data_IF_182422962619
#
_entry.id   IF_182422962619
#
_cell.length_a   1.000
_cell.length_b   1.000
_cell.length_c   1.000
_cell.angle_alpha   90.00
_cell.angle_beta   90.00
_cell.angle_gamma   90.00
#
_symmetry.space_group_name_H-M   'P 1'
#
loop_
_entity.id
_entity.type
_entity.pdbx_description
1 polymer ?
#
# COMPACT_ATOMS: atom_id res chain seq x y z
N UNK A 1 -1.92 25.33 -4.71
CA UNK A 1 -0.84 26.10 -3.71
C UNK A 1 -1.02 25.35 -2.62
N UNK A 2 0.02 24.80 -2.08
CA UNK A 2 0.43 23.91 -1.24
C UNK A 2 0.44 25.00 0.25
N UNK A 3 -0.80 24.43 1.08
CA UNK A 3 -0.96 25.14 2.04
C UNK A 3 0.07 24.57 3.68
N UNK A 4 0.09 23.11 3.62
CA UNK A 4 0.44 22.31 4.56
C UNK A 4 1.83 21.59 3.76
N UNK A 5 2.70 20.99 4.77
CA UNK A 5 3.69 20.23 4.15
C UNK A 5 3.73 19.11 5.12
N UNK A 6 3.97 17.88 5.04
CA UNK A 6 4.53 17.04 5.91
C UNK A 6 5.82 16.16 5.77
N UNK A 7 6.71 16.49 6.77
CA UNK A 7 8.15 15.62 6.65
C UNK A 7 8.14 14.65 7.38
N UNK A 8 8.41 12.91 6.98
CA UNK A 8 8.70 11.73 7.78
C UNK A 8 9.97 11.25 7.30
N UNK A 9 11.16 11.84 8.69
CA UNK A 9 12.74 11.57 8.70
C UNK A 9 12.61 9.88 8.90
N UNK A 10 13.42 8.90 8.44
CA UNK A 10 13.40 7.67 8.37
C UNK A 10 14.74 7.25 7.98
N UNK A 11 15.24 5.94 8.66
CA UNK A 11 16.32 5.10 8.31
C UNK A 11 16.15 3.51 8.31
N UNK A 12 16.70 3.54 7.09
CA UNK A 12 16.79 1.49 7.19
C UNK A 12 17.11 1.11 8.20
N UNK A 13 15.80 0.02 8.89
CA UNK A 13 16.17 -1.04 9.99
C UNK A 13 15.69 -2.15 10.12
N UNK A 14 15.55 -2.50 10.85
CA UNK A 14 15.39 -4.05 11.19
C UNK A 14 13.84 -4.08 12.20
N UNK A 15 12.73 -4.38 11.91
CA UNK A 15 11.37 -4.83 12.83
C UNK A 15 12.27 -5.50 14.06
N UNK A 16 12.00 -5.22 15.32
CA UNK A 16 12.57 -5.95 16.68
C UNK A 16 11.77 -7.51 16.53
N UNK A 17 11.01 -7.39 16.03
CA UNK A 17 9.62 -8.40 15.94
C UNK A 17 10.05 -9.97 15.36
N UNK A 18 10.46 -9.28 13.88
CA UNK A 18 10.47 -10.07 12.71
C UNK A 18 11.77 -10.32 12.01
N UNK A 19 12.57 -9.08 12.36
CA UNK A 19 13.77 -9.63 11.56
C UNK A 19 14.24 -8.54 10.23
N UNK A 20 13.27 -8.07 10.09
CA UNK A 20 12.63 -7.98 8.65
C UNK A 20 12.90 -6.62 8.34
N UNK A 21 13.66 -5.78 7.30
CA UNK A 21 13.68 -5.34 6.86
C UNK A 21 12.85 -3.84 7.19
N UNK A 22 12.36 -2.68 7.68
CA UNK A 22 11.69 -1.43 7.71
C UNK A 22 12.03 -0.34 8.26
N UNK A 23 10.98 0.60 7.60
CA UNK A 23 11.60 2.09 7.69
C UNK A 23 11.50 2.09 8.92
N UNK A 24 12.36 2.58 9.86
CA UNK A 24 12.52 3.52 11.45
C UNK A 24 12.27 4.63 11.29
N UNK A 25 11.19 5.22 11.16
CA UNK A 25 10.70 6.91 11.54
C UNK A 25 11.13 7.53 13.05
N UNK A 26 12.38 7.97 12.34
CA UNK A 26 12.75 8.66 13.57
C UNK A 26 12.50 10.45 14.14
N UNK A 27 11.41 11.14 12.87
CA UNK A 27 11.26 12.22 13.01
C UNK A 27 9.86 12.19 12.24
N UNK A 28 8.81 13.15 12.33
CA UNK A 28 8.20 13.83 11.42
C UNK A 28 6.95 14.96 12.07
N UNK A 29 7.14 15.91 11.01
CA UNK A 29 6.57 17.30 11.37
C UNK A 29 5.61 17.48 10.24
N UNK A 30 4.45 18.16 10.60
CA UNK A 30 3.75 18.42 9.44
C UNK A 30 3.14 20.50 9.97
N UNK A 31 3.76 20.93 8.98
CA UNK A 31 3.90 22.53 9.12
C UNK A 31 3.06 23.19 8.35
N UNK A 32 1.97 24.15 8.57
CA UNK A 32 1.36 24.96 7.14
C UNK A 32 2.75 26.38 6.63
N UNK A 33 2.55 26.21 5.71
CA UNK A 33 3.63 27.18 4.81
C UNK A 33 3.47 28.29 5.69
N UNK A 34 2.74 29.06 5.86
CA UNK A 34 2.49 30.09 7.14
C UNK A 34 3.78 30.51 8.07
N UNK A 35 3.52 29.05 8.63
CA UNK A 35 4.47 28.78 9.70
C UNK A 35 6.27 28.64 9.12
N UNK A 36 5.96 27.74 8.50
CA UNK A 36 7.18 27.34 8.08
C UNK A 36 7.86 28.67 7.44
N UNK A 37 7.40 29.63 6.52
CA UNK A 37 8.23 31.12 5.79
C UNK A 37 8.23 31.83 7.14
N UNK A 38 8.01 31.92 8.31
CA UNK A 38 8.10 32.96 9.13
C UNK A 38 9.88 32.54 10.26
N UNK A 39 10.40 31.42 10.13
CA UNK A 39 11.18 30.75 10.67
C UNK A 39 12.33 31.61 9.84
N UNK A 40 13.74 31.45 10.62
CA UNK A 40 15.09 32.15 10.48
C UNK A 40 15.63 31.21 10.46
N UNK A 41 16.09 29.96 9.81
CA UNK A 41 16.54 28.21 9.55
C UNK A 41 18.20 29.20 9.81
N UNK A 42 18.42 29.77 9.52
CA UNK A 42 19.74 29.91 9.86
C UNK A 42 20.11 30.26 11.47
N UNK A 43 19.17 30.66 12.35
CA UNK A 43 19.57 30.97 13.73
C UNK A 43 18.57 30.43 14.73
N UNK A 44 17.94 29.79 14.01
CA UNK A 44 16.73 28.63 15.04
C UNK A 44 17.60 27.16 15.77
N UNK A 45 17.22 26.75 16.53
CA UNK A 45 17.93 25.32 16.86
C UNK A 45 16.99 24.31 16.62
N UNK A 46 17.71 22.96 15.84
CA UNK A 46 16.37 22.55 15.12
C UNK A 46 15.61 21.21 15.95
N UNK A 47 16.45 21.55 16.96
CA UNK A 47 15.24 20.49 17.92
C UNK A 47 13.81 21.36 18.75
N UNK A 48 14.26 23.08 19.13
CA UNK A 48 12.89 23.54 19.59
C UNK A 48 12.67 24.43 18.43
N UNK A 49 13.03 24.25 17.04
CA UNK A 49 11.92 23.91 15.85
C UNK A 49 10.86 23.46 15.76
N UNK A 50 11.34 21.94 15.49
CA UNK A 50 10.56 20.96 15.62
C UNK A 50 9.63 21.01 16.80
N UNK A 51 9.66 21.31 17.70
CA UNK A 51 8.63 21.39 18.89
C UNK A 51 7.85 22.67 18.76
N UNK A 52 8.04 23.62 18.50
CA UNK A 52 7.78 24.73 17.90
C UNK A 52 6.40 24.22 16.65
N UNK A 53 7.02 23.57 15.84
CA UNK A 53 5.60 23.19 14.50
C UNK A 53 5.00 21.87 15.04
N UNK A 54 5.50 21.61 16.41
CA UNK A 54 4.48 20.20 17.07
C UNK A 54 5.38 18.94 16.31
N UNK A 55 6.07 19.08 16.02
CA UNK A 55 6.91 17.79 15.39
C UNK A 55 7.28 16.66 16.69
N UNK A 56 7.54 15.66 15.93
CA UNK A 56 8.33 14.15 16.97
C UNK A 56 9.11 13.93 16.30
N UNK A 57 10.47 13.95 17.23
CA UNK A 57 11.49 13.60 17.27
C UNK A 57 11.44 12.26 18.43
N UNK A 58 12.55 11.14 17.15
CA UNK A 58 12.95 9.73 18.15
C UNK A 58 13.62 10.42 19.28
N UNK A 59 12.94 9.43 20.41
CA UNK A 59 13.76 10.34 22.32
C UNK A 59 15.05 9.76 22.13
N UNK A 60 14.94 8.43 21.47
CA UNK A 60 16.96 8.24 21.26
C UNK A 60 16.76 7.44 20.20
N UNK A 61 17.48 8.54 19.13
CA UNK A 61 17.69 8.22 18.15
C UNK A 61 18.97 7.17 17.32
N UNK A 62 19.31 7.08 18.40
CA UNK A 62 20.65 6.63 18.37
C UNK A 62 20.04 5.01 18.19
N UNK A 63 18.97 4.79 19.41
CA UNK A 63 18.78 3.68 19.48
C UNK A 63 17.79 3.11 18.64
N UNK A 64 17.55 3.93 17.73
CA UNK A 64 16.31 3.81 16.57
C UNK A 64 14.99 3.35 17.41
N UNK A 65 14.76 3.89 18.29
CA UNK A 65 13.53 4.38 19.02
C UNK A 65 12.49 5.13 18.14
N UNK A 66 11.47 3.85 17.36
CA UNK A 66 10.69 4.89 16.42
C UNK A 66 9.44 5.85 17.00
N UNK A 67 8.84 6.70 15.89
CA UNK A 67 7.87 7.52 16.29
C UNK A 67 7.18 7.65 15.21
N UNK A 68 5.83 7.84 15.24
CA UNK A 68 4.68 7.16 14.91
C UNK A 68 4.81 8.43 13.14
N UNK A 69 5.07 7.95 11.98
CA UNK A 69 4.57 8.94 10.95
C UNK A 69 3.13 9.65 11.04
N UNK A 70 2.89 10.89 10.89
CA UNK A 70 1.87 11.40 10.42
C UNK A 70 1.38 11.07 8.87
N UNK A 71 -0.12 9.96 9.27
CA UNK A 71 -0.55 9.94 8.32
C UNK A 71 -1.86 11.12 7.61
N UNK A 72 -1.11 11.88 6.73
CA UNK A 72 -1.84 12.28 5.73
C UNK A 72 -3.52 12.07 5.39
N UNK A 73 -4.41 12.53 5.88
CA UNK A 73 -5.73 12.26 5.81
C UNK A 73 -5.64 12.13 4.36
N UNK A 74 -6.01 11.91 3.39
CA UNK A 74 -6.22 12.27 2.13
C UNK A 74 -6.92 13.11 1.78
N UNK A 75 -6.57 14.34 1.74
CA UNK A 75 -7.42 15.32 0.89
C UNK A 75 -6.21 16.20 -0.01
N UNK A 76 -6.54 15.86 -1.52
CA UNK A 76 -5.89 16.20 -2.91
C UNK A 76 -4.80 17.47 -2.14
N UNK A 77 -3.94 16.58 -3.34
CA UNK A 77 -3.48 17.62 -4.44
C UNK A 77 -1.86 16.97 -4.57
N UNK A 78 -1.71 16.28 -5.24
CA UNK A 78 -0.74 16.01 -6.23
C UNK A 78 0.15 17.48 -6.47
N UNK A 79 1.41 18.02 -6.12
CA UNK A 79 2.30 18.39 -6.73
C UNK A 79 3.69 17.88 -6.96
N UNK A 80 4.35 18.19 -8.24
CA UNK A 80 5.24 17.62 -8.63
C UNK A 80 6.53 18.17 -7.94
N UNK A 81 7.03 17.22 -7.03
CA UNK A 81 8.30 16.88 -6.97
C UNK A 81 9.38 16.95 -8.24
N UNK A 82 10.08 18.06 -8.70
CA UNK A 82 10.84 18.42 -9.65
C UNK A 82 12.22 17.11 -9.55
N UNK A 83 12.25 16.56 -10.55
CA UNK A 83 13.10 16.16 -11.03
C UNK A 83 14.63 15.54 -9.58
N UNK A 84 14.87 14.60 -10.00
CA UNK A 84 15.62 13.66 -10.03
C UNK A 84 14.92 12.10 -10.75
N UNK A 85 14.71 11.67 -11.56
CA UNK A 85 14.59 10.18 -12.41
C UNK A 85 14.29 9.38 -11.66
N UNK A 86 12.64 9.53 -10.77
CA UNK A 86 11.88 8.61 -9.90
C UNK A 86 11.31 8.08 -11.16
N UNK A 87 12.16 7.17 -11.89
CA UNK A 87 11.75 5.80 -12.98
C UNK A 87 10.52 5.39 -11.70
N UNK A 88 8.92 5.40 -12.67
CA UNK A 88 8.35 4.24 -11.59
C UNK A 88 8.75 3.16 -11.66
N UNK A 89 8.31 2.52 -10.17
CA UNK A 89 8.70 1.46 -9.31
C UNK A 89 8.04 0.33 -10.45
N UNK A 90 8.95 -0.50 -10.74
CA UNK A 90 8.61 -1.80 -11.28
C UNK A 90 7.95 -2.72 -10.42
N UNK A 91 6.12 -2.89 -10.59
CA UNK A 91 5.79 -4.26 -9.47
C UNK A 91 6.68 -5.42 -9.31
N UNK A 92 7.07 -5.68 -10.70
CA UNK A 92 7.95 -7.22 -10.98
C UNK A 92 9.31 -6.86 -9.97
N UNK A 93 9.83 -5.97 -9.54
CA UNK A 93 11.20 -5.40 -8.60
C UNK A 93 10.52 -5.40 -6.72
N UNK A 94 9.42 -5.59 -6.69
CA UNK A 94 9.02 -5.34 -5.04
C UNK A 94 9.20 -6.53 -4.71
N UNK A 95 9.17 -6.71 -3.18
CA UNK A 95 9.41 -7.72 -2.39
C UNK A 95 7.88 -8.32 -2.03
N UNK A 96 7.80 -9.45 -2.36
CA UNK A 96 6.53 -10.38 -2.34
C UNK A 96 5.18 -9.42 -1.00
N UNK A 97 5.82 -9.75 0.25
CA UNK A 97 5.34 -8.53 0.82
C UNK A 97 4.74 -6.94 0.96
N UNK A 98 5.91 -6.76 0.43
CA UNK A 98 5.50 -4.94 -0.19
C UNK A 98 4.64 -5.22 -0.98
N UNK A 99 4.25 -6.11 -2.02
CA UNK A 99 3.25 -6.22 -2.98
C UNK A 99 1.67 -6.56 -2.44
N UNK A 100 2.20 -7.77 -1.44
CA UNK A 100 0.55 -7.93 -0.76
C UNK A 100 0.25 -6.45 0.01
N UNK A 101 1.27 -5.56 0.70
CA UNK A 101 0.56 -4.70 1.71
C UNK A 101 0.41 -3.32 0.71
N UNK A 102 0.69 -3.13 -0.60
CA UNK A 102 0.63 -2.20 -1.62
C UNK A 102 -1.31 -2.83 -2.05
N UNK A 103 -1.36 -4.41 -2.65
CA UNK A 103 -2.50 -4.47 -2.93
C UNK A 103 -3.16 -4.00 -1.81
N UNK A 104 -3.12 -4.53 -0.23
CA UNK A 104 -3.86 -4.20 0.80
C UNK A 104 -4.39 -2.78 1.00
N UNK A 105 -3.34 -2.00 0.45
CA UNK A 105 -3.27 -0.15 0.70
C UNK A 105 -4.70 -0.15 -0.11
N UNK A 106 -4.56 -0.48 -1.70
CA UNK A 106 -4.99 -0.49 -3.07
C UNK A 106 -6.48 -0.05 -2.68
N UNK A 107 -6.84 -1.59 -1.90
CA UNK A 107 -8.35 -1.71 -1.56
C UNK A 107 -9.00 -1.20 -0.22
N UNK A 108 -8.12 -0.86 0.60
CA UNK A 108 -8.28 0.01 1.54
C UNK A 108 -8.94 1.62 0.94
N UNK A 109 -7.86 2.43 0.16
CA UNK A 109 -8.88 3.34 -0.76
C UNK A 109 -9.24 3.18 -1.66
N UNK A 110 -10.00 1.91 -1.61
CA UNK A 110 -11.47 1.65 -2.38
C UNK A 110 -12.55 1.64 -1.08
N UNK A 111 -12.25 1.86 -0.19
CA UNK A 111 -13.08 2.12 0.58
C UNK A 111 -13.19 1.10 1.49
N UNK A 112 -12.67 -0.21 1.12
CA UNK A 112 -13.03 -1.88 2.32
C UNK A 112 -12.14 -1.65 3.23
N UNK A 113 -12.99 -1.92 4.33
CA UNK A 113 -12.16 -2.88 5.62
C UNK A 113 -11.27 -4.12 5.11
N UNK A 114 -10.32 -3.98 5.28
CA UNK A 114 -8.95 -4.56 4.85
C UNK A 114 -8.57 -5.55 6.07
N UNK A 115 -8.15 -6.72 6.58
CA UNK A 115 -7.82 -7.60 7.03
C UNK A 115 -6.44 -7.99 6.69
N UNK A 116 -5.18 -7.93 7.03
CA UNK A 116 -4.69 -8.34 6.57
C UNK A 116 -4.58 -9.79 7.24
N UNK A 117 -4.22 -10.86 6.86
CA UNK A 117 -4.06 -12.67 7.34
C UNK A 117 -2.75 -12.52 7.72
N UNK A 118 -2.73 -13.11 9.34
CA UNK A 118 -1.51 -14.06 9.58
C UNK A 118 -0.50 -15.31 8.61
N UNK A 119 0.17 -15.08 8.26
CA UNK A 119 0.81 -16.03 7.33
C UNK A 119 1.13 -17.33 7.42
N UNK A 120 0.38 -18.16 7.82
CA UNK A 120 0.38 -19.26 8.21
C UNK A 120 -0.81 -20.27 8.04
N UNK A 121 -1.01 -21.01 6.85
CA UNK A 121 -1.59 -22.32 6.72
C UNK A 121 -3.37 -22.02 6.32
N UNK A 122 -3.51 -21.01 5.80
CA UNK A 122 -5.13 -20.52 5.07
C UNK A 122 -5.15 -20.65 3.88
N UNK A 123 -4.89 -21.34 3.21
CA UNK A 123 -4.73 -21.72 2.07
C UNK A 123 -4.55 -20.56 0.56
N UNK A 124 -3.51 -20.00 0.54
CA UNK A 124 -3.13 -18.93 0.24
C UNK A 124 -3.90 -17.58 0.02
N UNK A 125 -4.66 -17.37 0.90
CA UNK A 125 -5.70 -15.85 1.18
C UNK A 125 -4.41 -14.51 1.68
N UNK A 126 -4.11 -13.86 0.66
CA UNK A 126 -3.28 -12.84 1.04
C UNK A 126 -3.69 -12.12 2.03
N UNK A 127 -5.10 -11.06 1.30
CA UNK A 127 -5.73 -10.05 1.61
C UNK A 127 -7.31 -10.93 2.32
N UNK A 128 -8.01 -10.71 3.70
CA UNK A 128 -9.50 -10.69 3.72
C UNK A 128 -9.58 -8.98 3.46
N UNK A 129 -10.93 -8.85 2.66
CA UNK A 129 -11.72 -7.49 3.08
C UNK A 129 -12.91 -7.80 3.11
N UNK A 130 -13.36 -6.77 3.60
CA UNK A 130 -14.88 -6.62 4.01
C UNK A 130 -15.90 -5.66 2.98
N UNK A 131 -16.21 -5.27 2.08
CA UNK A 131 -17.13 -4.35 1.38
C UNK A 131 -17.77 -3.67 2.23
N UNK A 132 -18.36 -2.64 2.87
CA UNK A 132 -19.26 -2.31 3.74
C UNK A 132 -20.17 -1.69 3.13
N UNK A 133 -20.80 -1.93 1.97
CA UNK A 133 -21.96 -1.52 1.13
C UNK A 133 -22.77 -2.64 1.49
N UNK A 134 -23.77 -2.58 2.03
CA UNK A 134 -25.26 -3.08 2.62
C UNK A 134 -26.21 -4.13 1.44
N UNK A 135 -26.34 -3.32 0.38
CA UNK A 135 -26.65 -3.95 -1.11
C UNK A 135 -25.97 -5.06 -1.47
N UNK A 136 -24.50 -4.57 -1.95
CA UNK A 136 -23.74 -5.89 -2.50
C UNK A 136 -22.55 -5.80 -1.98
N UNK A 137 -22.29 -5.40 -1.33
CA UNK A 137 -20.82 -5.14 -0.12
C UNK A 137 -20.92 -7.07 0.47
N UNK A 138 -19.92 -7.52 1.32
CA UNK A 138 -19.67 -8.57 1.85
C UNK A 138 -18.20 -9.04 1.81
N UNK A 139 -18.29 -10.42 2.43
CA UNK A 139 -16.30 -10.66 2.27
C UNK A 139 -16.10 -11.11 1.40
N UNK A 140 -14.91 -10.41 0.91
CA UNK A 140 -13.71 -10.63 -0.17
C UNK A 140 -12.60 -11.24 0.15
N UNK A 141 -12.39 -12.59 -0.34
CA UNK A 141 -10.42 -13.24 -0.36
C UNK A 141 -9.79 -12.71 -1.51
N UNK A 142 -9.23 -12.14 -1.33
CA UNK A 142 -8.21 -11.85 -1.90
C UNK A 142 -6.73 -12.45 -2.44
N UNK A 143 -6.20 -12.83 -3.22
CA UNK A 143 -5.01 -13.78 -3.25
C UNK A 143 -4.23 -12.65 -4.34
N UNK A 144 -2.61 -12.23 -4.02
CA UNK A 144 -1.89 -11.75 -4.49
C UNK A 144 -0.34 -12.39 -4.56
N UNK A 145 -0.76 -12.14 -5.87
CA UNK A 145 0.75 -13.54 -6.83
C UNK A 145 1.64 -12.52 -7.84
N UNK A 146 2.38 -12.24 -7.94
CA UNK A 146 3.48 -12.03 -9.01
C UNK A 146 3.82 -13.44 -9.88
N UNK A 147 3.57 -12.90 -11.24
CA UNK A 147 3.65 -13.93 -12.50
C UNK A 147 4.84 -13.23 -13.21
N UNK A 148 5.58 -13.57 -14.04
CA UNK A 148 6.25 -13.30 -15.31
C UNK A 148 5.60 -13.54 -16.48
N UNK A 149 5.05 -14.39 -16.56
CA UNK A 149 4.19 -14.77 -17.69
C UNK A 149 2.80 -15.38 -17.73
N UNK A 150 1.86 -15.57 -18.69
CA UNK A 150 0.44 -15.40 -18.46
C UNK A 150 -0.06 -16.76 -17.36
N UNK A 151 -1.07 -15.81 -16.72
CA UNK A 151 -1.39 -17.22 -15.67
C UNK A 151 -2.54 -17.92 -16.59
N UNK A 152 -2.15 -19.33 -16.00
CA UNK A 152 -2.91 -20.42 -16.34
C UNK A 152 -4.49 -20.29 -15.27
N UNK A 153 -5.70 -21.21 -15.76
CA UNK A 153 -6.58 -21.46 -14.82
C UNK A 153 -6.98 -22.46 -13.26
N UNK A 154 -5.34 -22.51 -13.64
CA UNK A 154 -5.45 -23.11 -12.14
C UNK A 154 -5.33 -22.48 -10.80
N UNK A 155 -4.81 -21.63 -10.97
CA UNK A 155 -4.91 -19.95 -10.12
C UNK A 155 -5.70 -19.81 -9.84
N UNK A 156 -6.72 -19.56 -10.82
CA UNK A 156 -8.03 -18.93 -10.32
C UNK A 156 -9.22 -20.21 -9.58
N UNK A 157 -8.99 -21.12 -10.22
CA UNK A 157 -9.45 -22.30 -9.76
C UNK A 157 -9.30 -22.50 -8.46
N UNK A 158 -7.99 -22.31 -7.90
CA UNK A 158 -7.84 -22.78 -6.23
C UNK A 158 -8.75 -21.27 -5.35
N UNK A 159 -7.90 -20.13 -6.15
CA UNK A 159 -8.96 -19.37 -5.48
C UNK A 159 -10.38 -19.37 -5.29
N UNK A 160 -11.09 -19.62 -6.35
CA UNK A 160 -12.49 -20.25 -6.37
C UNK A 160 -12.80 -21.40 -5.30
N UNK A 161 -12.33 -22.00 -4.78
CA UNK A 161 -12.38 -23.21 -3.94
C UNK A 161 -12.08 -22.62 -2.54
N UNK A 162 -10.98 -21.53 -2.62
CA UNK A 162 -10.66 -21.16 -1.16
C UNK A 162 -11.83 -19.68 -0.72
N UNK A 163 -12.55 -19.09 -1.79
CA UNK A 163 -13.84 -18.29 -2.30
C UNK A 163 -15.04 -19.15 -0.88
N UNK A 164 -15.07 -20.35 -1.99
CA UNK A 164 -16.22 -21.36 -1.57
C UNK A 164 -16.13 -22.02 0.42
N UNK A 165 -14.98 -21.92 0.11
CA UNK A 165 -13.97 -22.86 1.91
C UNK A 165 -14.90 -22.03 3.16
N UNK A 166 -13.89 -20.08 2.46
CA UNK A 166 -14.07 -19.19 3.40
C UNK A 166 -15.50 -18.07 3.85
N UNK A 167 -16.83 -18.88 2.90
CA UNK A 167 -17.95 -18.43 2.61
C UNK A 167 -18.02 -17.07 2.21
N UNK A 168 -16.84 -16.67 1.37
CA UNK A 168 -16.44 -15.22 0.51
C UNK A 168 -18.06 -14.81 0.08
N UNK A 169 -18.14 -13.65 -1.15
CA UNK A 169 -19.14 -13.26 -1.97
C UNK A 169 -18.70 -13.02 -2.89
N UNK A 170 -17.19 -12.72 -3.17
CA UNK A 170 -16.33 -12.46 -4.37
C UNK A 170 -14.51 -13.00 -4.30
N UNK A 171 -13.98 -13.78 -5.10
CA UNK A 171 -12.94 -14.21 -4.78
C UNK A 171 -11.99 -12.87 -5.98
N UNK A 172 -10.78 -12.17 -5.53
CA UNK A 172 -10.22 -11.27 -6.48
C UNK A 172 -8.71 -12.13 -6.83
N UNK A 173 -8.27 -12.11 -7.77
CA UNK A 173 -6.76 -12.71 -8.48
C UNK A 173 -6.26 -11.35 -8.59
N UNK A 174 -5.63 -10.78 -7.60
CA UNK A 174 -4.20 -9.83 -8.47
C UNK A 174 -3.04 -10.65 -8.62
N UNK A 175 -2.36 -10.06 -9.89
CA UNK A 175 -0.97 -10.02 -10.19
C UNK A 175 -0.49 -9.11 -11.19
N UNK A 176 0.84 -9.38 -11.22
CA UNK A 176 1.61 -8.90 -12.23
C UNK A 176 1.46 -9.08 -13.50
N UNK A 177 1.34 -10.37 -14.11
CA UNK A 177 1.32 -10.36 -15.13
C UNK A 177 -0.52 -10.77 -16.05
N UNK A 178 -1.16 -10.67 -17.40
CA UNK A 178 -2.09 -10.58 -17.39
C UNK A 178 -2.51 -12.64 -17.74
N UNK A 179 -4.15 -12.72 -17.74
CA UNK A 179 -4.65 -13.50 -17.56
C UNK A 179 -5.09 -14.53 -19.21
N UNK A 180 -4.72 -15.64 -19.16
CA UNK A 180 -4.63 -16.59 -20.33
C UNK A 180 -6.56 -16.74 -20.89
N UNK A 181 -6.75 -16.52 -21.83
CA UNK A 181 -7.94 -16.87 -22.25
C UNK A 181 -9.03 -17.99 -21.28
N UNK A 182 -8.18 -18.80 -21.08
CA UNK A 182 -8.75 -20.18 -20.61
C UNK A 182 -8.86 -19.66 -18.82
N UNK A 183 -8.21 -18.64 -18.33
CA UNK A 183 -8.22 -18.35 -16.70
C UNK A 183 -9.73 -17.14 -17.09
N UNK A 184 -9.76 -17.40 -17.88
CA UNK A 184 -10.61 -15.49 -18.20
C UNK A 184 -12.23 -16.61 -18.63
N UNK A 185 -12.12 -17.60 -18.91
CA UNK A 185 -13.18 -17.93 -19.69
C UNK A 185 -13.90 -18.89 -18.17
N UNK A 186 -12.55 -19.58 -17.40
CA UNK A 186 -13.19 -20.69 -16.15
C UNK A 186 -14.25 -19.17 -15.23
N UNK A 187 -13.51 -17.50 -15.13
CA UNK A 187 -13.66 -16.99 -14.22
C UNK A 187 -15.03 -16.37 -14.48
N UNK A 188 -15.54 -16.02 -15.96
CA UNK A 188 -16.85 -16.05 -16.79
C UNK A 188 -17.72 -16.71 -15.74
N UNK A 189 -19.30 -16.20 -15.52
CA UNK A 189 -20.16 -16.45 -14.49
C UNK A 189 -19.73 -16.24 -13.47
N UNK A 190 -18.67 -16.38 -12.78
CA UNK A 190 -18.37 -16.58 -11.40
C UNK A 190 -18.41 -15.26 -10.25
N UNK A 191 -18.19 -15.31 -9.40
CA UNK A 191 -18.16 -14.32 -8.60
C UNK A 191 -16.35 -13.92 -8.17
N UNK A 192 -15.89 -13.97 -9.23
CA UNK A 192 -14.29 -13.96 -9.60
C UNK A 192 -14.21 -12.70 -9.81
N UNK A 193 -13.08 -12.38 -9.56
CA UNK A 193 -12.40 -10.69 -10.21
C UNK A 193 -10.93 -11.11 -10.68
N UNK A 194 -10.80 -11.06 -11.98
CA UNK A 194 -9.13 -10.95 -12.55
C UNK A 194 -8.72 -9.52 -12.41
N UNK A 195 -7.74 -8.97 -11.70
CA UNK A 195 -6.95 -7.79 -12.10
C UNK A 195 -5.42 -8.20 -12.51
N UNK A 196 -5.19 -8.00 -13.44
CA UNK A 196 -3.96 -7.96 -14.21
C UNK A 196 -3.06 -6.78 -14.00
N UNK A 197 -1.30 -7.36 -14.57
CA UNK A 197 -0.55 -6.07 -14.29
C UNK A 197 -0.81 -4.64 -14.68
N UNK A 198 -1.44 -4.61 -16.09
CA UNK A 198 -1.71 -3.17 -16.67
C UNK A 198 -2.85 -2.56 -15.72
N UNK A 199 -4.27 -2.87 -15.68
CA UNK A 199 -5.09 -3.00 -14.66
C UNK A 199 -4.64 -2.50 -13.11
N UNK A 200 -4.03 -3.53 -12.81
CA UNK A 200 -3.25 -3.27 -11.51
C UNK A 200 -2.60 -1.53 -11.36
N UNK A 201 -1.99 -1.31 -12.40
CA UNK A 201 -1.41 -0.18 -12.22
C UNK A 201 -1.99 1.37 -12.46
N UNK A 202 -3.27 1.30 -13.49
CA UNK A 202 -4.02 2.07 -13.44
C UNK A 202 -5.13 1.83 -12.06
N UNK A 203 -5.43 1.29 -11.27
CA UNK A 203 -5.86 1.08 -10.16
C UNK A 203 -5.39 1.50 -9.34
N UNK A 204 -4.14 1.41 -8.99
CA UNK A 204 -2.70 2.13 -8.16
C UNK A 204 -3.15 3.93 -8.33
N UNK A 205 -2.74 4.26 -9.52
CA UNK A 205 -2.64 5.64 -9.85
C UNK A 205 -4.12 6.22 -9.95
N UNK A 206 -5.55 5.03 -9.90
CA UNK A 206 -6.61 5.95 -10.20
C UNK A 206 -6.83 6.50 -8.48
N UNK A 207 -6.43 5.68 -7.56
CA UNK A 207 -7.00 5.71 -6.35
C UNK A 207 -5.63 6.40 -5.40
N UNK A 208 -4.21 6.60 -6.06
CA UNK A 208 -3.60 7.82 -5.07
C UNK A 208 -3.18 6.56 -4.54
N UNK A 209 -3.04 5.40 -4.67
CA UNK A 209 -1.91 5.07 -3.99
C UNK A 209 -0.44 4.67 -4.49
N UNK A 210 -0.14 4.98 -5.58
CA UNK A 210 1.34 5.61 -6.20
C UNK A 210 1.50 5.36 -7.61
N UNK A 211 2.18 5.47 -8.65
CA UNK A 211 2.86 5.58 -9.76
C UNK A 211 3.26 4.34 -9.79
N UNK A 212 2.85 3.04 -10.71
CA UNK A 212 4.10 1.72 -11.08
C UNK A 212 3.99 1.98 -12.15
N UNK A 213 4.52 0.96 -12.98
CA UNK A 213 4.84 0.12 -14.37
C UNK A 213 4.86 -1.46 -13.94
N UNK A 214 4.99 -2.19 -15.05
CA UNK A 214 4.93 -3.69 -15.12
C UNK A 214 5.57 -3.72 -15.98
N UNK A 215 6.42 -4.66 -16.15
CA UNK A 215 7.26 -5.00 -17.86
C UNK A 215 7.68 -6.32 -18.02
#
# INVERSE_FOLDING_TARGET
MVDTATINGFVPGADPATGRRSKVFLLTVTAARAAFTRLDLSRVDPASCLEGLRGQLSPRPENFTPVHPVQLAAAAASEPSDDIGAGQADLLTLDPIDFEDLVAALFKAMGMEVMTTERSGDGGVDVRAMDPDPIRGGKLVIQVKRYRSTIPPAPVRDLYGTMVHEGATKGILVTTAEFGPSAQEFAAGKPLTLIGGAQLVDLLARYGVGQYTVH
#
